data_IF_783885759216
#
_entry.id   IF_783885759216
#
_cell.length_a   1.000
_cell.length_b   1.000
_cell.length_c   1.000
_cell.angle_alpha   90.00
_cell.angle_beta   90.00
_cell.angle_gamma   90.00
#
_symmetry.space_group_name_H-M   'P 1'
#
loop_
_entity.id
_entity.type
_entity.pdbx_description
1 polymer ?
#
# COMPACT_ATOMS: atom_id res chain seq x y z
N UNK A 1 55.88 4.51 37.31
CA UNK A 1 55.09 4.48 36.05
C UNK A 1 53.79 5.54 35.77
N UNK A 2 53.51 6.86 35.26
CA UNK A 2 52.40 7.11 35.02
C UNK A 2 52.11 6.31 33.73
N UNK A 3 50.81 5.83 33.55
CA UNK A 3 50.16 5.86 32.40
C UNK A 3 49.54 7.03 32.03
N UNK A 4 49.60 7.68 31.11
CA UNK A 4 48.78 9.00 29.91
C UNK A 4 48.09 7.77 29.36
N UNK A 5 46.79 8.04 30.02
CA UNK A 5 45.84 8.00 28.99
C UNK A 5 45.39 8.94 28.16
N UNK A 6 45.92 8.66 26.74
CA UNK A 6 45.51 9.57 25.39
C UNK A 6 44.01 9.64 25.50
N UNK A 7 43.55 10.64 25.67
CA UNK A 7 42.55 11.15 25.78
C UNK A 7 42.13 11.25 24.18
N UNK A 8 40.97 10.25 23.88
CA UNK A 8 40.49 10.26 22.83
C UNK A 8 39.46 11.85 22.93
N UNK A 9 40.36 12.90 22.04
CA UNK A 9 39.96 13.61 21.34
C UNK A 9 38.40 13.54 21.04
N UNK A 10 37.10 13.35 21.86
CA UNK A 10 35.44 13.38 21.42
C UNK A 10 35.68 15.16 20.26
N UNK A 11 36.37 14.17 19.23
CA UNK A 11 35.60 15.59 18.40
C UNK A 11 33.83 15.49 18.56
N UNK A 12 33.65 16.32 19.08
CA UNK A 12 32.25 16.95 19.19
C UNK A 12 31.89 17.10 18.37
N UNK A 13 31.84 16.63 17.36
CA UNK A 13 31.42 17.16 16.10
C UNK A 13 29.79 17.78 15.98
N UNK A 14 29.69 18.88 16.30
CA UNK A 14 28.68 19.39 16.50
C UNK A 14 27.60 19.42 15.39
N UNK A 15 26.96 18.64 15.76
CA UNK A 15 25.60 18.31 15.01
C UNK A 15 24.93 19.13 14.96
N UNK A 16 25.17 19.26 13.30
CA UNK A 16 24.62 21.00 12.68
C UNK A 16 23.02 21.12 12.83
N UNK A 17 22.75 21.71 13.75
CA UNK A 17 20.75 21.96 14.25
C UNK A 17 20.43 22.34 13.52
N UNK A 18 21.02 22.81 11.80
CA UNK A 18 20.52 23.43 11.04
C UNK A 18 20.43 22.75 9.66
N UNK A 19 20.90 21.32 9.42
CA UNK A 19 20.96 20.63 8.72
C UNK A 19 19.81 20.16 8.57
N UNK A 20 18.46 20.47 7.71
CA UNK A 20 17.72 20.23 6.77
C UNK A 20 17.32 19.44 5.98
N UNK A 21 16.97 17.86 6.94
CA UNK A 21 17.20 16.53 6.51
C UNK A 21 15.69 16.61 5.09
N UNK A 22 14.81 17.76 5.04
CA UNK A 22 13.88 17.76 4.42
C UNK A 22 14.26 18.53 3.06
N UNK A 23 15.19 19.23 3.16
CA UNK A 23 15.48 19.72 1.92
C UNK A 23 16.54 18.76 0.75
N UNK A 24 17.16 18.48 1.79
CA UNK A 24 18.51 17.19 1.35
C UNK A 24 17.46 15.70 0.67
N UNK A 25 16.06 15.15 1.54
CA UNK A 25 15.23 14.34 0.78
C UNK A 25 14.74 14.92 -0.52
N UNK A 26 14.47 16.35 -0.52
CA UNK A 26 14.18 16.82 -1.48
C UNK A 26 14.74 16.80 -3.12
N UNK A 27 16.11 16.82 -2.62
CA UNK A 27 17.30 17.33 -3.46
C UNK A 27 17.25 15.81 -4.13
N UNK A 28 16.87 14.43 -3.79
CA UNK A 28 17.44 13.10 -3.65
C UNK A 28 15.75 12.41 -4.48
N UNK A 29 14.63 12.60 -3.57
CA UNK A 29 13.52 12.52 -4.52
C UNK A 29 12.47 13.43 -5.15
N UNK A 30 12.57 13.46 -5.83
CA UNK A 30 11.77 14.44 -6.73
C UNK A 30 9.96 14.21 -6.31
N UNK A 31 9.70 15.58 -6.23
CA UNK A 31 8.41 15.52 -6.08
C UNK A 31 7.47 14.36 -7.03
N UNK A 32 6.91 13.49 -5.98
CA UNK A 32 5.89 13.15 -7.11
C UNK A 32 4.51 13.33 -7.15
N UNK A 33 4.23 13.33 -8.31
CA UNK A 33 3.28 14.09 -9.23
C UNK A 33 2.24 12.78 -9.26
N UNK A 34 0.73 13.36 -9.17
CA UNK A 34 -0.02 12.28 -9.76
C UNK A 34 -0.14 11.44 -11.08
N UNK A 35 0.72 12.31 -12.14
CA UNK A 35 0.94 10.94 -13.46
C UNK A 35 1.50 10.35 -12.95
N UNK A 36 2.64 10.54 -11.97
CA UNK A 36 3.76 9.27 -11.82
C UNK A 36 3.33 8.28 -11.37
N UNK A 37 2.51 8.41 -10.43
CA UNK A 37 1.67 7.50 -9.46
C UNK A 37 0.67 6.93 -10.37
N UNK A 38 0.30 7.16 -11.44
CA UNK A 38 -0.54 6.35 -12.39
C UNK A 38 0.16 5.52 -13.64
N UNK A 39 1.19 6.32 -13.84
CA UNK A 39 2.42 5.55 -14.65
C UNK A 39 2.84 4.14 -13.68
N UNK A 40 2.73 3.88 -12.28
CA UNK A 40 3.65 3.44 -11.42
C UNK A 40 2.31 2.68 -11.41
N UNK A 41 1.23 2.74 -11.25
CA UNK A 41 0.14 1.97 -11.42
C UNK A 41 -0.16 0.78 -12.50
N UNK A 42 -0.25 1.70 -13.61
CA UNK A 42 0.13 0.74 -15.51
C UNK A 42 1.39 -0.04 -15.26
N UNK A 43 1.96 0.18 -14.56
CA UNK A 43 3.16 -0.81 -15.09
C UNK A 43 3.05 -2.06 -13.98
N UNK A 44 2.60 -1.67 -12.43
CA UNK A 44 2.93 -2.74 -11.86
C UNK A 44 1.56 -3.78 -11.72
N UNK A 45 0.31 -2.81 -12.23
CA UNK A 45 -0.64 -3.96 -12.48
C UNK A 45 -0.66 -4.85 -13.59
N UNK A 46 -0.70 -6.06 -13.56
CA UNK A 46 -0.85 -7.56 -14.53
C UNK A 46 0.97 -7.70 -14.74
N UNK A 47 1.77 -6.68 -14.20
CA UNK A 47 3.25 -7.34 -13.75
C UNK A 47 3.51 -8.58 -13.06
N UNK A 48 4.95 -8.91 -13.62
CA UNK A 48 5.31 -10.34 -12.29
C UNK A 48 5.88 -9.88 -11.27
N UNK A 49 5.91 -8.68 -11.24
CA UNK A 49 6.10 -8.26 -9.39
C UNK A 49 4.37 -8.18 -8.67
N UNK A 50 3.63 -8.05 -9.72
CA UNK A 50 1.92 -8.00 -8.77
C UNK A 50 1.82 -9.53 -8.70
N UNK A 51 2.72 -10.20 -9.46
CA UNK A 51 1.89 -11.86 -9.42
C UNK A 51 2.75 -12.42 -8.23
N UNK A 52 4.32 -11.96 -8.23
CA UNK A 52 4.68 -12.48 -6.89
C UNK A 52 4.45 -11.95 -5.35
N UNK A 53 4.10 -10.84 -5.49
CA UNK A 53 3.45 -9.75 -4.15
C UNK A 53 2.39 -10.36 -3.80
N UNK A 54 1.10 -11.21 -5.06
CA UNK A 54 0.27 -11.32 -4.70
C UNK A 54 0.47 -13.22 -3.84
N UNK A 55 1.66 -13.61 -4.49
CA UNK A 55 1.63 -14.99 -4.10
C UNK A 55 2.10 -14.95 -2.51
N UNK A 56 2.97 -13.79 -2.23
CA UNK A 56 3.76 -13.90 -0.50
C UNK A 56 2.42 -13.16 0.06
N UNK A 57 1.45 -12.40 -0.51
CA UNK A 57 0.52 -12.24 0.50
C UNK A 57 -0.44 -12.86 0.73
N UNK A 58 -1.15 -14.05 -0.21
CA UNK A 58 -2.21 -15.30 -0.03
C UNK A 58 -1.76 -15.94 0.51
N UNK A 59 0.17 -16.36 0.92
CA UNK A 59 0.58 -17.49 1.79
C UNK A 59 0.03 -16.62 3.26
N UNK A 60 1.02 -15.63 3.58
CA UNK A 60 1.23 -14.89 4.52
C UNK A 60 -0.51 -14.41 5.25
N UNK A 61 -1.71 -14.37 4.24
CA UNK A 61 -3.01 -13.91 4.69
C UNK A 61 -3.63 -15.33 5.32
N UNK A 62 -3.03 -16.81 4.24
CA UNK A 62 -3.64 -17.48 4.75
C UNK A 62 -5.03 -17.89 3.80
N UNK A 63 -5.02 -17.02 2.69
CA UNK A 63 -5.83 -16.73 1.57
C UNK A 63 -7.10 -16.29 1.94
N UNK A 64 -6.96 -15.27 2.96
CA UNK A 64 -7.86 -14.50 3.22
C UNK A 64 -7.69 -12.73 2.18
N UNK A 65 -9.34 -13.41 1.58
CA UNK A 65 -9.28 -12.12 0.36
C UNK A 65 -9.57 -10.50 1.22
N UNK A 66 -10.10 -10.57 2.51
CA UNK A 66 -10.16 -9.24 2.57
C UNK A 66 -8.87 -8.73 3.39
N UNK A 67 -7.97 -9.54 3.73
CA UNK A 67 -6.46 -8.95 4.13
C UNK A 67 -5.58 -8.97 2.37
N UNK A 68 -5.74 -9.67 1.60
CA UNK A 68 -5.17 -9.46 0.31
C UNK A 68 -5.68 -8.19 -0.35
N UNK A 69 -6.80 -7.89 -0.64
CA UNK A 69 -7.31 -6.50 -1.46
C UNK A 69 -6.79 -5.40 -0.49
N UNK A 70 -6.58 -5.34 0.89
CA UNK A 70 -6.28 -4.51 1.82
C UNK A 70 -4.92 -4.32 2.01
N UNK A 71 -4.05 -5.09 1.46
CA UNK A 71 -2.11 -5.31 1.61
C UNK A 71 -1.37 -5.35 0.55
N UNK A 72 -2.42 -5.69 -0.71
CA UNK A 72 -1.99 -5.74 -2.82
C UNK A 72 -1.72 -4.13 -2.43
N UNK A 73 -0.82 -3.94 -3.42
CA UNK A 73 -0.79 -2.10 -3.81
C UNK A 73 -1.56 -2.20 -4.80
N UNK A 74 -1.89 -0.81 -5.08
CA UNK A 74 -2.68 -0.08 -5.99
C UNK A 74 -3.65 -1.00 -6.19
N UNK A 75 -4.62 -2.09 -5.36
CA UNK A 75 -5.50 -2.28 -5.18
C UNK A 75 -6.87 -1.70 -5.40
N UNK A 76 -7.73 -2.61 -5.84
CA UNK A 76 -9.31 -1.93 -5.97
C UNK A 76 -10.39 -2.93 -5.35
N UNK A 77 -11.82 -2.56 -5.18
CA UNK A 77 -12.04 -3.97 -4.98
C UNK A 77 -12.54 -4.43 -6.33
N UNK A 78 -12.67 -3.87 -7.39
CA UNK A 78 -12.63 -4.45 -9.07
C UNK A 78 -11.78 -4.84 -9.44
N UNK A 79 -10.41 -5.55 -8.28
CA UNK A 79 -9.39 -6.01 -8.81
C UNK A 79 -9.88 -7.30 -8.32
N UNK A 80 -10.54 -7.37 -7.51
CA UNK A 80 -10.81 -9.32 -7.06
C UNK A 80 -11.05 -10.00 -7.84
N UNK A 81 -11.88 -10.00 -8.74
CA UNK A 81 -12.23 -11.32 -9.84
C UNK A 81 -10.53 -11.78 -10.54
N UNK A 82 -9.94 -10.68 -10.48
CA UNK A 82 -8.66 -10.84 -11.56
C UNK A 82 -7.86 -11.31 -10.65
N UNK A 83 -7.47 -11.08 -9.29
CA UNK A 83 -6.79 -11.93 -8.42
C UNK A 83 -7.06 -13.17 -8.02
N UNK A 84 -8.37 -13.55 -8.16
CA UNK A 84 -8.70 -15.01 -8.12
C UNK A 84 -8.34 -15.88 -9.42
N UNK A 85 -8.53 -15.06 -10.30
CA UNK A 85 -8.01 -16.05 -11.67
C UNK A 85 -6.70 -16.18 -11.33
N UNK A 86 -6.04 -15.24 -11.06
CA UNK A 86 -4.18 -15.27 -11.05
C UNK A 86 -4.11 -16.88 -9.82
N UNK A 87 -4.72 -16.44 -8.69
CA UNK A 87 -4.37 -17.30 -7.61
C UNK A 87 -5.20 -18.78 -7.79
N UNK A 88 -6.00 -18.75 -8.49
CA UNK A 88 -6.35 -19.92 -9.54
C UNK A 88 -5.80 -20.92 -9.94
N UNK A 89 -4.60 -20.13 -11.36
CA UNK A 89 -4.16 -20.47 -11.95
C UNK A 89 -2.64 -21.02 -10.97
N UNK A 90 -2.42 -20.56 -10.04
CA UNK A 90 -1.03 -20.67 -9.29
C UNK A 90 -1.47 -22.04 -8.19
N UNK A 91 -2.85 -21.96 -7.84
CA UNK A 91 -2.84 -23.66 -7.28
C UNK A 91 -2.99 -24.53 -8.57
N UNK A 92 -3.52 -24.62 -9.15
CA UNK A 92 -4.04 -25.17 -10.54
C UNK A 92 -1.97 -26.38 -10.99
N UNK A 93 -1.39 -24.79 -10.44
CA UNK A 93 -0.05 -25.41 -11.09
C UNK A 93 0.54 -25.91 -9.92
N UNK A 94 -0.24 -25.85 -8.96
CA UNK A 94 0.84 -26.32 -7.46
C UNK A 94 2.03 -25.46 -7.10
N UNK A 95 1.88 -24.13 -7.37
CA UNK A 95 2.54 -23.02 -6.97
C UNK A 95 2.20 -22.47 -5.58
N UNK A 96 1.14 -22.29 -4.91
CA UNK A 96 0.39 -21.73 -3.78
C UNK A 96 0.15 -23.72 -2.74
N UNK A 97 -0.61 -23.73 -1.84
CA UNK A 97 -1.57 -24.42 -1.08
C UNK A 97 -2.94 -23.74 -1.53
N UNK A 98 -4.26 -24.67 -1.73
CA UNK A 98 -5.68 -23.99 -1.31
C UNK A 98 -6.06 -24.18 0.09
N UNK A 99 -5.98 -22.91 0.84
CA UNK A 99 -6.30 -22.74 1.84
C UNK A 99 -7.71 -22.49 1.55
N UNK A 100 -8.90 -23.21 2.78
CA UNK A 100 -9.90 -23.12 2.74
C UNK A 100 -10.40 -21.76 2.86
N UNK A 101 -9.74 -20.61 3.62
CA UNK A 101 -10.62 -19.63 3.59
C UNK A 101 -10.99 -18.90 1.90
N UNK A 102 -9.75 -19.28 1.13
CA UNK A 102 -10.01 -19.07 -0.43
C UNK A 102 -10.95 -19.61 -0.84
N UNK A 103 -11.03 -21.08 -0.86
CA UNK A 103 -12.08 -21.72 -1.84
C UNK A 103 -13.24 -22.13 -0.73
N UNK A 104 -13.11 -21.83 -0.34
CA UNK A 104 -14.98 -21.89 0.71
C UNK A 104 -15.19 -20.86 1.12
N UNK A 105 -14.53 -19.83 0.51
CA UNK A 105 -15.26 -18.42 0.96
C UNK A 105 -17.02 -18.16 0.60
N UNK A 106 -17.09 -17.63 2.12
CA UNK A 106 -18.87 -17.61 1.80
C UNK A 106 -19.27 -16.41 0.88
N UNK A 107 -20.14 -16.23 -0.03
CA UNK A 107 -20.96 -15.37 -1.06
C UNK A 107 -21.01 -14.05 -0.66
N UNK A 108 -21.72 -14.39 0.55
CA UNK A 108 -22.03 -13.49 1.96
C UNK A 108 -20.79 -12.73 2.51
N UNK A 109 -19.87 -13.03 2.43
CA UNK A 109 -18.48 -12.04 3.05
C UNK A 109 -18.14 -11.54 1.57
N UNK A 110 -18.23 -11.99 0.58
CA UNK A 110 -17.65 -11.55 -0.88
C UNK A 110 -18.78 -10.16 -0.94
N UNK A 111 -20.21 -10.67 -0.90
CA UNK A 111 -20.46 -9.78 -0.90
C UNK A 111 -20.48 -8.07 0.21
N UNK A 112 -20.51 -8.30 0.99
CA UNK A 112 -20.26 -7.72 2.17
C UNK A 112 -18.71 -6.21 1.76
N UNK A 113 -18.33 -6.87 1.41
CA UNK A 113 -16.77 -6.41 1.36
C UNK A 113 -17.51 -4.98 0.00
N UNK A 114 -18.31 -5.58 -1.23
CA UNK A 114 -18.91 -4.84 -2.22
C UNK A 114 -19.56 -4.09 -1.74
N UNK A 115 -20.32 -4.11 -1.18
CA UNK A 115 -21.68 -3.18 0.08
C UNK A 115 -20.60 -2.20 0.67
N UNK A 116 -19.60 -2.70 1.15
CA UNK A 116 -18.75 -1.54 2.28
C UNK A 116 -18.45 -0.32 1.35
N UNK A 117 -17.74 -0.86 0.00
CA UNK A 117 -17.03 0.45 -0.56
C UNK A 117 -18.20 1.19 -1.32
N UNK A 118 -19.26 0.60 -1.83
CA UNK A 118 -20.18 1.01 -2.25
C UNK A 118 -20.93 2.37 -1.22
N UNK A 119 -21.48 1.71 0.13
CA UNK A 119 -22.03 2.45 1.19
C UNK A 119 -20.71 3.48 1.51
N UNK A 120 -19.78 3.85 1.52
CA UNK A 120 -18.42 4.35 2.11
C UNK A 120 -18.76 5.99 0.57
N UNK A 121 -19.01 5.11 -0.51
CA UNK A 121 -19.15 6.30 -1.61
C UNK A 121 -20.39 6.79 -1.56
N UNK A 122 -21.44 6.30 -1.30
CA UNK A 122 -22.74 6.95 -1.21
C UNK A 122 -22.34 7.65 0.12
N UNK A 123 -21.95 7.60 0.80
CA UNK A 123 -21.73 8.48 2.43
C UNK A 123 -21.62 9.77 1.88
N UNK A 124 -19.68 9.70 1.29
CA UNK A 124 -18.93 10.63 0.84
C UNK A 124 -19.67 11.43 -0.38
N UNK A 125 -20.33 10.86 -1.23
CA UNK A 125 -20.96 11.78 -2.05
C UNK A 125 -21.88 12.55 -1.62
N UNK A 126 -22.61 12.14 -0.83
CA UNK A 126 -23.54 12.75 -0.11
C UNK A 126 -23.09 14.19 1.10
N UNK A 127 -22.09 13.91 1.96
CA UNK A 127 -21.18 14.91 2.46
C UNK A 127 -20.45 15.74 1.52
N UNK A 128 -20.39 15.52 0.43
CA UNK A 128 -19.66 16.64 -0.43
C UNK A 128 -20.83 17.35 -1.26
N UNK A 129 -21.78 16.23 -1.56
CA UNK A 129 -22.84 17.31 -2.07
C UNK A 129 -23.46 18.95 -1.66
N UNK A 130 -22.91 18.93 0.00
CA UNK A 130 -23.81 19.46 1.10
C UNK A 130 -22.50 20.83 1.43
N UNK A 131 -21.44 20.91 0.34
CA UNK A 131 -20.86 22.60 0.66
C UNK A 131 -19.76 22.87 -0.51
N UNK A 132 -19.89 23.57 -1.60
CA UNK A 132 -19.13 24.71 -1.63
C UNK A 132 -17.87 24.78 -0.58
N UNK A 133 -17.00 24.31 -0.63
CA UNK A 133 -15.80 24.50 -0.03
C UNK A 133 -14.40 25.41 -0.70
N UNK A 134 -15.26 26.14 -2.02
CA UNK A 134 -14.13 27.16 -2.67
C UNK A 134 -14.74 28.49 -2.44
N UNK A 135 -15.60 28.80 -1.57
CA UNK A 135 -15.99 30.39 -1.57
C UNK A 135 -15.58 30.74 0.05
N UNK A 136 -15.63 29.79 0.85
CA UNK A 136 -15.70 30.05 2.16
C UNK A 136 -14.05 30.66 2.75
N UNK A 137 -12.69 30.13 2.23
CA UNK A 137 -11.41 30.29 2.66
C UNK A 137 -10.80 31.53 2.09
N UNK A 138 -12.01 32.56 1.83
CA UNK A 138 -11.41 33.65 0.78
C UNK A 138 -12.16 34.89 1.08
N UNK A 139 -12.59 35.02 1.96
CA UNK A 139 -13.37 36.67 2.35
C UNK A 139 -13.07 36.81 4.22
#
# INVERSE_FOLDING_TARGET
MKVQYRRCVEDEDFIDQERDWSEYFRIIFPKVSLGDIKKFEEKYKGSEEEREDLKEIYISSKGDMDIILDSIMCSTIDDEPRYREILLDMIKKNEVEDFKSFSRENKKKKESRRKRVSNFLACYVHNNNDNDIHSKVLT
#
